data_IF_272515395035
#
_entry.id   IF_272515395035
#
_cell.length_a   1.000
_cell.length_b   1.000
_cell.length_c   1.000
_cell.angle_alpha   90.00
_cell.angle_beta   90.00
_cell.angle_gamma   90.00
#
_symmetry.space_group_name_H-M   'P 1'
#
loop_
_entity.id
_entity.type
_entity.pdbx_description
1 polymer ?
#
# COMPACT_ATOMS: atom_id res chain seq x y z
N UNK A 1 2.22 4.02 29.82
CA UNK A 1 1.09 4.68 28.48
C UNK A 1 1.96 4.63 27.39
N UNK A 2 1.60 3.46 26.47
CA UNK A 2 1.61 2.84 25.23
C UNK A 2 1.81 4.30 24.37
N UNK A 3 3.11 5.02 23.95
CA UNK A 3 3.29 5.87 22.88
C UNK A 3 2.79 5.55 21.73
N UNK A 4 1.76 6.04 21.19
CA UNK A 4 1.19 5.85 20.41
C UNK A 4 2.23 6.42 19.18
N UNK A 5 2.21 5.26 18.05
CA UNK A 5 3.08 5.51 17.07
C UNK A 5 2.26 6.57 16.11
N UNK A 6 3.52 7.42 15.50
CA UNK A 6 2.74 8.70 14.53
C UNK A 6 2.25 8.18 13.45
N UNK A 7 1.30 8.53 12.83
CA UNK A 7 0.00 8.77 11.84
C UNK A 7 -0.94 7.95 12.69
N UNK A 8 -2.17 8.53 11.43
CA UNK A 8 -3.44 8.20 11.54
C UNK A 8 -3.67 7.07 11.73
N UNK A 9 -5.11 6.66 11.95
CA UNK A 9 -5.59 5.49 11.28
C UNK A 9 -7.31 5.81 11.27
N UNK A 10 -7.67 5.34 10.20
CA UNK A 10 -9.41 5.57 9.64
C UNK A 10 -9.70 3.55 9.60
N UNK A 11 -10.41 2.96 10.49
CA UNK A 11 -11.12 1.74 11.05
C UNK A 11 -9.78 1.50 10.96
N UNK A 12 -9.54 -0.22 9.86
CA UNK A 12 -8.92 -1.24 10.33
C UNK A 12 -7.00 -0.55 9.78
N UNK A 13 -7.54 0.60 9.02
CA UNK A 13 -6.11 0.66 8.23
C UNK A 13 -5.52 2.09 9.32
N UNK A 14 -3.95 2.07 8.79
CA UNK A 14 -2.97 2.94 9.28
C UNK A 14 -2.54 4.00 8.38
N UNK A 15 -1.82 5.07 8.45
CA UNK A 15 -1.31 5.83 7.29
C UNK A 15 0.03 6.03 7.87
N UNK A 16 0.82 6.42 6.92
CA UNK A 16 2.25 7.33 7.06
C UNK A 16 2.72 7.79 5.82
N UNK A 17 3.57 9.20 6.45
CA UNK A 17 4.06 10.06 5.17
C UNK A 17 5.42 10.12 5.88
N UNK A 18 6.61 10.10 4.78
CA UNK A 18 7.94 10.35 4.77
C UNK A 18 8.45 11.48 4.61
N UNK A 19 9.47 12.27 4.29
CA UNK A 19 9.82 13.41 3.95
C UNK A 19 11.09 13.28 3.97
N UNK A 20 11.80 13.18 2.85
CA UNK A 20 13.41 12.99 3.00
C UNK A 20 14.15 14.36 1.90
N UNK A 21 15.18 14.52 2.35
CA UNK A 21 16.24 15.26 1.49
C UNK A 21 16.68 14.27 0.98
N UNK A 22 16.34 14.60 -0.58
CA UNK A 22 17.57 14.28 -1.82
C UNK A 22 19.30 14.12 -1.52
N UNK A 23 20.04 13.56 -1.92
CA UNK A 23 21.39 13.97 -1.79
C UNK A 23 21.70 14.96 -2.80
N UNK A 24 22.31 15.67 -2.66
CA UNK A 24 22.95 17.04 -4.08
C UNK A 24 23.38 16.03 -4.84
N UNK A 25 22.54 16.52 -6.03
CA UNK A 25 23.08 15.37 -7.91
C UNK A 25 22.03 14.30 -7.44
N UNK A 26 22.00 13.74 -7.00
CA UNK A 26 21.16 12.13 -7.13
C UNK A 26 19.75 11.72 -7.41
N UNK A 27 19.35 13.45 -7.79
CA UNK A 27 17.70 13.00 -8.49
C UNK A 27 17.66 12.24 -9.14
N UNK A 28 18.63 12.39 -10.62
CA UNK A 28 18.23 11.61 -12.04
C UNK A 28 18.27 9.81 -11.31
N UNK A 29 19.41 9.82 -10.59
CA UNK A 29 19.93 8.65 -10.21
C UNK A 29 18.66 7.70 -9.21
N UNK A 30 18.32 8.53 -8.85
CA UNK A 30 16.87 8.37 -7.50
C UNK A 30 15.53 8.03 -8.66
N UNK A 31 15.34 9.01 -9.98
CA UNK A 31 13.94 8.85 -10.77
C UNK A 31 14.48 7.52 -11.71
N UNK A 32 16.12 7.12 -11.58
CA UNK A 32 16.32 5.72 -12.10
C UNK A 32 15.50 4.88 -11.45
N UNK A 33 15.84 4.72 -9.75
CA UNK A 33 15.94 3.79 -8.99
C UNK A 33 14.33 3.66 -8.83
N UNK A 34 13.70 4.59 -9.14
CA UNK A 34 12.12 4.73 -8.88
C UNK A 34 11.13 3.96 -10.38
N UNK A 35 11.96 4.04 -11.32
CA UNK A 35 11.30 3.22 -12.88
C UNK A 35 11.77 2.03 -12.32
N UNK A 36 12.84 1.40 -12.06
CA UNK A 36 13.33 0.23 -11.83
C UNK A 36 12.26 -0.47 -10.66
N UNK A 37 11.89 -0.10 -9.82
CA UNK A 37 10.77 -0.43 -9.09
C UNK A 37 9.65 -0.25 -9.55
N UNK A 38 8.81 0.69 -10.87
CA UNK A 38 7.92 0.58 -11.15
C UNK A 38 8.18 -0.62 -12.27
N UNK A 39 8.95 -1.29 -12.59
CA UNK A 39 8.82 -2.28 -13.74
C UNK A 39 9.55 -3.84 -12.99
N UNK A 40 9.24 -3.56 -11.45
CA UNK A 40 9.41 -4.79 -10.47
C UNK A 40 8.45 -5.69 -10.58
N UNK A 41 8.47 -7.12 -10.09
CA UNK A 41 7.56 -7.81 -10.26
C UNK A 41 6.19 -7.51 -8.98
N UNK A 42 5.19 -7.06 -8.98
CA UNK A 42 4.54 -6.85 -8.14
C UNK A 42 4.23 -4.97 -7.78
N UNK A 43 4.59 -4.77 -8.67
CA UNK A 43 4.33 -3.11 -8.91
C UNK A 43 4.08 -2.16 -10.13
N UNK A 44 4.73 -3.23 -11.59
CA UNK A 44 3.95 -3.01 -12.81
C UNK A 44 2.67 -2.70 -12.48
N UNK A 45 2.26 -2.14 -13.40
CA UNK A 45 0.65 -2.16 -14.18
C UNK A 45 0.33 -3.16 -14.74
N UNK A 46 -1.06 -3.45 -13.89
CA UNK A 46 -1.84 -4.70 -13.50
C UNK A 46 -1.81 -5.27 -12.96
N UNK A 47 -0.40 -5.46 -12.13
CA UNK A 47 0.00 -6.06 -10.96
C UNK A 47 -0.79 -5.62 -9.96
N UNK A 48 -1.79 -6.68 -8.95
CA UNK A 48 -2.02 -6.05 -7.52
C UNK A 48 -1.60 -7.06 -6.66
N UNK A 49 0.05 -7.92 -6.60
CA UNK A 49 0.28 -8.79 -5.46
C UNK A 49 1.97 -7.70 -5.18
N UNK A 50 1.16 -6.64 -4.08
CA UNK A 50 2.53 -5.63 -3.53
C UNK A 50 3.32 -7.11 -2.55
N UNK A 51 4.73 -6.80 -2.28
CA UNK A 51 5.51 -8.11 -1.63
C UNK A 51 4.79 -7.90 -0.55
N UNK A 52 4.27 -6.57 -0.02
CA UNK A 52 3.78 -6.64 1.19
C UNK A 52 2.13 -6.08 1.10
N UNK A 53 1.49 -7.26 1.44
CA UNK A 53 -0.19 -7.73 0.86
C UNK A 53 -0.71 -7.33 1.81
N UNK A 54 -0.32 -6.63 2.50
CA UNK A 54 -1.31 -5.16 3.98
C UNK A 54 -1.27 -3.80 3.23
N UNK A 55 -0.88 -3.41 2.34
CA UNK A 55 -0.45 -1.87 1.79
C UNK A 55 -1.62 -2.17 0.74
N UNK A 56 -2.58 -1.02 1.28
CA UNK A 56 -3.60 -1.03 0.35
C UNK A 56 -2.90 0.34 -1.32
N UNK A 57 -2.00 1.49 -1.00
CA UNK A 57 -1.17 2.09 -1.50
C UNK A 57 0.08 2.30 -1.00
N UNK A 58 1.09 2.65 -2.00
CA UNK A 58 2.65 2.85 -1.75
C UNK A 58 2.52 3.99 -2.88
N UNK A 59 3.44 5.28 -2.60
CA UNK A 59 4.00 5.93 -3.72
C UNK A 59 5.23 6.65 -3.47
N UNK A 60 5.82 6.87 -4.05
CA UNK A 60 7.17 7.73 -3.66
C UNK A 60 7.15 9.23 -5.12
N UNK A 61 7.03 10.12 -4.68
CA UNK A 61 7.07 11.86 -5.11
C UNK A 61 8.29 12.43 -4.95
N UNK A 62 9.47 12.06 -5.73
CA UNK A 62 10.08 13.14 -6.25
C UNK A 62 9.62 14.80 -6.31
N UNK A 63 9.95 15.69 -5.93
CA UNK A 63 9.44 17.15 -5.79
C UNK A 63 10.88 18.44 -4.99
N UNK A 64 10.18 19.79 -5.36
CA UNK A 64 11.12 20.49 -5.52
C UNK A 64 12.20 20.22 -6.59
N UNK A 65 12.10 19.87 -7.85
CA UNK A 65 13.20 19.48 -8.86
C UNK A 65 13.83 18.42 -8.18
N UNK A 66 13.64 17.17 -7.60
CA UNK A 66 14.07 15.98 -7.15
C UNK A 66 14.92 16.36 -6.71
N UNK A 67 15.64 17.26 -5.30
CA UNK A 67 15.92 17.84 -4.36
C UNK A 67 15.66 17.31 -2.91
N UNK A 68 14.19 16.87 -3.10
CA UNK A 68 13.42 16.08 -1.90
C UNK A 68 12.19 14.94 -2.44
N UNK A 69 11.85 14.12 -1.57
CA UNK A 69 11.44 13.10 -1.68
C UNK A 69 10.41 12.93 -0.58
N UNK A 70 9.13 12.11 -0.87
CA UNK A 70 8.06 11.85 0.04
C UNK A 70 7.94 10.31 -0.90
N UNK A 71 7.66 9.64 0.13
CA UNK A 71 6.77 8.27 0.79
C UNK A 71 6.05 8.05 1.45
N UNK A 72 4.68 7.63 1.04
CA UNK A 72 3.27 7.95 1.07
C UNK A 72 2.81 6.72 1.37
N UNK A 73 2.17 5.91 2.30
CA UNK A 73 1.48 4.31 2.30
C UNK A 73 0.56 4.42 3.16
N UNK A 74 -0.61 3.39 3.13
CA UNK A 74 -1.39 3.43 3.93
C UNK A 74 -1.47 1.38 3.56
N UNK A 75 -2.12 1.15 4.81
CA UNK A 75 -1.76 -0.50 5.21
C UNK A 75 -2.79 -1.05 6.21
N UNK A 76 -2.80 -2.08 6.13
CA UNK A 76 -3.62 -2.98 7.23
C UNK A 76 -2.68 -2.83 8.50
N UNK A 77 -3.86 -2.66 9.86
CA UNK A 77 -3.43 -2.77 11.11
C UNK A 77 -2.43 -2.01 11.69
N UNK A 78 -1.62 -2.13 12.66
CA UNK A 78 -0.87 -1.10 13.66
C UNK A 78 0.72 -1.38 12.66
N UNK A 79 1.57 -0.05 13.18
CA UNK A 79 2.69 0.49 12.78
C UNK A 79 4.02 -0.43 12.95
N UNK A 80 3.47 -1.42 14.07
CA UNK A 80 4.98 -2.14 14.39
C UNK A 80 4.72 -3.43 13.37
N UNK A 81 3.54 -4.17 13.38
CA UNK A 81 3.74 -5.53 12.12
C UNK A 81 3.36 -4.94 10.84
N UNK A 82 3.09 -3.35 10.38
CA UNK A 82 4.02 -3.64 8.89
C UNK A 82 5.42 -2.99 8.95
N UNK A 83 5.66 -2.62 9.65
CA UNK A 83 7.44 -2.50 10.03
C UNK A 83 8.25 -4.20 9.82
N UNK A 84 7.64 -4.98 10.90
CA UNK A 84 8.17 -6.44 10.83
C UNK A 84 7.88 -7.03 9.71
N UNK A 85 6.16 -6.76 8.68
CA UNK A 85 6.85 -7.31 7.35
C UNK A 85 7.86 -6.65 6.58
N UNK A 86 8.04 -5.27 6.74
CA UNK A 86 8.83 -4.53 6.10
C UNK A 86 10.08 -5.17 6.01
N UNK A 87 10.53 -5.59 7.23
CA UNK A 87 12.41 -5.69 7.56
C UNK A 87 12.17 -7.26 6.83
N UNK A 88 10.97 -7.60 6.69
CA UNK A 88 11.39 -9.02 6.04
C UNK A 88 11.14 -9.62 4.50
N UNK A 89 10.70 -8.50 3.90
CA UNK A 89 10.36 -8.74 2.50
C UNK A 89 11.13 -7.86 1.03
N UNK A 90 11.00 -6.65 1.61
CA UNK A 90 11.29 -5.74 0.21
C UNK A 90 12.71 -4.86 0.52
N UNK A 91 13.53 -5.17 1.31
CA UNK A 91 15.20 -4.49 1.76
C UNK A 91 15.63 -4.22 0.73
N UNK A 92 15.79 -4.93 -0.35
CA UNK A 92 16.72 -4.52 -1.82
C UNK A 92 16.17 -3.48 -2.69
N UNK A 93 14.91 -3.28 -2.92
CA UNK A 93 14.26 -2.49 -4.08
C UNK A 93 14.44 -1.19 -3.45
N UNK A 94 13.75 -1.00 -1.80
CA UNK A 94 14.21 0.38 -0.72
C UNK A 94 15.06 0.55 -0.39
N UNK A 95 16.13 -0.10 -0.07
CA UNK A 95 17.72 0.49 -0.07
C UNK A 95 18.08 1.09 -1.54
N UNK A 96 17.76 0.47 -2.68
CA UNK A 96 18.05 1.09 -3.71
C UNK A 96 17.52 2.75 -4.20
N UNK A 97 16.29 2.82 -3.29
CA UNK A 97 15.41 3.91 -3.09
C UNK A 97 16.83 4.83 -2.27
N UNK A 98 16.64 4.47 -0.80
CA UNK A 98 16.76 5.16 0.15
C UNK A 98 18.28 5.42 -0.09
N UNK A 99 19.32 5.03 -0.48
CA UNK A 99 20.53 5.29 -1.06
C UNK A 99 20.66 6.55 -1.31
N UNK A 100 20.26 7.10 -2.01
CA UNK A 100 19.74 8.74 -2.46
C UNK A 100 19.35 9.76 -1.46
N UNK A 101 18.85 9.33 -0.75
CA UNK A 101 18.46 10.29 0.20
C UNK A 101 19.39 10.43 1.39
N UNK A 102 19.54 11.72 2.48
CA UNK A 102 20.01 12.08 3.65
C UNK A 102 19.80 11.29 4.73
N UNK A 103 20.93 11.19 5.38
CA UNK A 103 20.49 10.42 6.63
C UNK A 103 20.46 8.89 6.52
N UNK A 104 20.60 8.05 5.60
CA UNK A 104 20.49 6.85 5.17
C UNK A 104 21.99 5.99 5.26
N UNK A 105 22.09 5.20 5.71
CA UNK A 105 23.52 4.75 6.23
C UNK A 105 23.08 3.34 6.17
N UNK A 106 22.28 2.83 5.49
CA UNK A 106 22.09 0.87 5.50
C UNK A 106 20.55 1.11 6.75
N UNK A 107 19.94 -0.26 5.85
CA UNK A 107 19.06 -1.03 6.86
C UNK A 107 19.48 -2.44 7.57
N UNK A 108 20.40 -2.57 8.48
CA UNK A 108 21.06 -3.76 8.65
C UNK A 108 20.59 -4.84 9.28
N UNK A 109 18.71 -4.14 10.17
CA UNK A 109 18.17 -4.80 11.17
C UNK A 109 16.52 -4.12 11.61
N UNK A 110 15.52 -4.60 11.78
CA UNK A 110 14.37 -3.98 12.48
C UNK A 110 14.57 -2.98 12.91
N UNK A 111 15.57 -2.56 13.88
CA UNK A 111 15.86 -1.37 14.64
C UNK A 111 16.32 -0.09 13.91
N UNK A 112 16.78 -0.73 12.80
CA UNK A 112 17.43 0.47 11.84
C UNK A 112 16.44 0.95 10.76
N UNK A 113 15.74 0.08 10.28
CA UNK A 113 14.47 0.23 9.77
C UNK A 113 13.35 0.97 10.69
N UNK A 114 13.23 0.62 11.67
CA UNK A 114 12.26 1.83 12.84
C UNK A 114 12.27 3.05 13.08
N UNK A 115 14.11 3.13 13.39
CA UNK A 115 14.62 4.44 13.03
C UNK A 115 14.43 5.64 11.86
N UNK A 116 14.74 4.70 11.27
CA UNK A 116 15.07 5.38 9.68
C UNK A 116 13.72 5.96 9.36
N UNK A 117 12.67 5.29 9.20
CA UNK A 117 11.53 4.86 9.14
C UNK A 117 10.64 6.89 9.95
N UNK A 118 11.13 6.61 11.28
CA UNK A 118 10.75 7.12 12.64
C UNK A 118 11.16 8.89 12.75
N UNK A 119 12.99 8.75 12.00
CA UNK A 119 12.97 10.20 11.56
C UNK A 119 12.70 10.76 10.82
N UNK A 120 12.12 10.45 9.19
CA UNK A 120 11.27 11.13 8.37
C UNK A 120 9.76 11.48 8.79
N UNK A 121 9.25 10.25 9.55
CA UNK A 121 7.69 10.98 9.62
C UNK A 121 7.10 11.80 9.68
N UNK A 122 6.29 12.19 9.06
CA UNK A 122 4.93 13.41 9.61
C UNK A 122 3.86 12.30 9.38
N UNK A 123 3.16 12.64 10.28
CA UNK A 123 1.59 12.21 10.55
C UNK A 123 0.80 13.02 9.72
N UNK A 124 -0.51 12.79 8.65
CA UNK A 124 -0.62 13.37 7.83
C UNK A 124 -1.94 14.40 8.79
N UNK A 125 -1.99 15.80 8.45
CA UNK A 125 -2.86 16.80 8.96
C UNK A 125 -4.53 16.38 8.91
N UNK A 126 -4.93 15.25 7.96
CA UNK A 126 -5.94 14.69 7.62
C UNK A 126 -6.26 13.52 6.70
N UNK A 127 -6.56 12.61 7.14
CA UNK A 127 -6.92 10.73 6.16
C UNK A 127 -8.21 10.85 6.45
N UNK A 128 -8.31 10.08 5.38
CA UNK A 128 -9.83 9.71 5.23
C UNK A 128 -9.77 8.56 3.97
N UNK A 129 -11.08 7.51 4.21
CA UNK A 129 -10.72 6.22 3.15
C UNK A 129 -11.99 6.51 2.65
N UNK A 130 -12.45 6.20 1.34
CA UNK A 130 -13.93 6.37 0.70
C UNK A 130 -14.39 5.14 1.41
N UNK A 131 -13.72 3.77 1.47
CA UNK A 131 -14.15 2.65 1.91
C UNK A 131 -13.32 2.17 2.55
N UNK A 132 -14.15 1.22 3.70
CA UNK A 132 -14.01 0.62 4.44
C UNK A 132 -12.77 -0.69 4.39
N UNK A 133 -12.58 -1.66 5.60
CA UNK A 133 -12.23 -3.20 5.34
C UNK A 133 -10.76 -3.05 4.76
N UNK A 134 -9.70 -4.66 5.13
CA UNK A 134 -8.51 -4.92 5.12
C UNK A 134 -8.56 -5.13 3.85
N UNK A 135 -7.10 -5.29 3.19
CA UNK A 135 -6.70 -5.89 1.51
C UNK A 135 -7.15 -7.32 1.50
N UNK A 136 -7.77 -7.90 2.72
CA UNK A 136 -7.71 -9.30 2.17
C UNK A 136 -9.48 -9.35 2.36
N UNK A 137 -10.20 -8.69 2.94
CA UNK A 137 -11.74 -8.63 3.25
C UNK A 137 -11.80 -7.92 1.62
N UNK A 138 -11.21 -6.83 0.90
CA UNK A 138 -11.71 -6.18 -0.29
C UNK A 138 -10.92 -7.45 -1.69
N UNK A 139 -9.65 -8.11 -1.65
CA UNK A 139 -9.32 -8.94 -2.08
C UNK A 139 -10.54 -9.98 -2.43
N UNK A 140 -11.39 -10.44 -1.25
CA UNK A 140 -12.84 -11.86 -0.83
C UNK A 140 -14.06 -11.05 -1.29
N UNK A 141 -13.99 -9.74 -1.58
CA UNK A 141 -15.31 -9.10 -2.05
C UNK A 141 -15.62 -9.34 -3.30
N UNK A 142 -14.05 -8.93 -4.25
CA UNK A 142 -13.83 -9.10 -5.80
C UNK A 142 -13.80 -10.69 -6.06
N UNK A 143 -13.24 -11.13 -5.43
CA UNK A 143 -13.75 -12.96 -5.94
C UNK A 143 -14.84 -13.26 -5.31
N UNK A 144 -15.40 -12.81 -4.58
CA UNK A 144 -17.30 -12.91 -4.47
C UNK A 144 -18.04 -12.65 -5.92
N UNK A 145 -17.69 -11.63 -5.93
CA UNK A 145 -18.43 -10.76 -7.22
C UNK A 145 -18.03 -11.75 -8.36
N UNK A 146 -16.32 -11.67 -8.82
CA UNK A 146 -16.15 -12.27 -9.61
C UNK A 146 -16.97 -13.89 -10.11
N UNK A 147 -16.87 -14.68 -8.71
CA UNK A 147 -17.89 -16.02 -8.44
C UNK A 147 -19.42 -15.83 -8.85
N UNK A 148 -20.21 -14.33 -8.78
CA UNK A 148 -21.40 -14.11 -8.53
C UNK A 148 -21.58 -14.10 -10.40
N UNK A 149 -20.74 -13.15 -11.00
CA UNK A 149 -20.96 -12.86 -12.28
C UNK A 149 -21.17 -13.98 -13.42
N UNK A 150 -19.88 -15.37 -12.75
CA UNK A 150 -19.77 -16.84 -13.16
C UNK A 150 -21.06 -17.37 -13.25
N UNK A 151 -21.53 -16.94 -11.94
CA UNK A 151 -23.50 -17.65 -11.40
C UNK A 151 -24.56 -17.20 -12.32
N UNK A 152 -24.14 -15.76 -12.57
CA UNK A 152 -25.44 -14.47 -13.70
C UNK A 152 -24.95 -15.15 -15.57
N UNK A 153 -24.09 -15.40 -15.81
CA UNK A 153 -23.58 -16.19 -17.07
C UNK A 153 -24.21 -17.69 -16.96
N UNK A 154 -24.23 -18.48 -16.17
CA UNK A 154 -24.25 -19.52 -16.69
C UNK A 154 -25.97 -19.75 -16.50
N UNK A 155 -26.87 -20.44 -18.12
CA UNK A 155 -27.81 -21.23 -18.29
C UNK A 155 -28.62 -21.68 -17.59
N UNK A 156 -27.79 -22.31 -16.66
CA UNK A 156 -28.24 -23.76 -15.58
C UNK A 156 -28.99 -22.56 -14.19
N UNK A 157 -28.37 -21.31 -14.11
CA UNK A 157 -28.40 -20.82 -12.95
C UNK A 157 -29.87 -20.26 -13.15
N UNK A 158 -30.64 -20.54 -14.54
CA UNK A 158 -31.66 -19.22 -14.75
C UNK A 158 -33.01 -19.50 -13.84
N UNK A 159 -33.23 -20.84 -13.37
CA UNK A 159 -34.30 -21.38 -12.27
C UNK A 159 -34.16 -20.24 -10.88
N UNK A 160 -32.41 -21.11 -10.90
CA UNK A 160 -32.46 -20.29 -9.41
C UNK A 160 -32.56 -18.80 -8.96
N UNK A 161 -32.09 -18.47 -9.61
CA UNK A 161 -31.82 -16.75 -9.94
C UNK A 161 -33.49 -16.30 -9.93
N UNK A 162 -34.37 -16.74 -10.28
CA UNK A 162 -35.78 -16.13 -10.17
C UNK A 162 -36.41 -16.05 -8.15
N UNK A 163 -35.05 -17.08 -7.84
CA UNK A 163 -35.72 -17.07 -5.96
C UNK A 163 -35.90 -15.03 -5.61
N UNK A 164 -37.05 -14.81 -5.14
CA UNK A 164 -36.94 -13.55 -4.43
C UNK A 164 -35.97 -13.36 -3.10
N UNK A 165 -35.47 -14.51 -2.69
CA UNK A 165 -34.16 -14.51 -1.56
C UNK A 165 -33.33 -13.75 -2.49
N UNK A 166 -32.77 -13.85 -3.42
CA UNK A 166 -31.89 -13.07 -4.28
C UNK A 166 -31.91 -12.20 -4.69
N UNK A 167 -33.47 -11.30 -4.81
CA UNK A 167 -33.19 -9.62 -4.98
C UNK A 167 -32.70 -8.71 -4.88
N UNK A 168 -31.92 -9.06 -3.68
CA UNK A 168 -30.76 -7.70 -3.49
C UNK A 168 -29.32 -7.76 -3.98
N UNK A 169 -29.10 -9.42 -4.08
CA UNK A 169 -28.28 -9.79 -4.59
C UNK A 169 -27.63 -9.26 -6.44
N UNK A 170 -29.21 -9.50 -7.16
CA UNK A 170 -29.39 -9.07 -8.45
C UNK A 170 -29.46 -7.53 -8.20
N UNK A 171 -30.08 -7.10 -7.68
CA UNK A 171 -30.17 -5.43 -7.66
C UNK A 171 -29.08 -5.29 -7.51
N UNK A 172 -27.49 -5.80 -6.82
CA UNK A 172 -26.15 -4.76 -6.56
C UNK A 172 -25.68 -5.46 -7.53
N UNK A 173 -25.59 -6.41 -8.67
CA UNK A 173 -25.08 -6.75 -9.65
C UNK A 173 -25.54 -6.04 -11.13
N UNK A 174 -26.67 -5.39 -11.10
CA UNK A 174 -27.44 -5.11 -12.12
C UNK A 174 -26.50 -2.95 -12.59
N UNK A 175 -25.86 -2.52 -11.89
CA UNK A 175 -24.80 -1.39 -11.89
C UNK A 175 -23.16 -1.27 -12.55
#
# INVERSE_FOLDING_TARGET
MTTSRPGLSVGPTSEFSLFFHVRPGHGPALREALRELQAAPGYRDGDYDLPIATIHEARFVPFDDDTRLLFATSFDGPWDSYMDDFASKPLKLFDAIFRHVEGYDGLPDLESVKKFILSAQVTAGGYSRNYGGTVKQIRKAERVNRAFQEVLDDPAAAEALQAPALAPLLAEAAD
#
